data_IF_110024056916
#
_entry.id   IF_110024056916
#
_cell.length_a   1.000
_cell.length_b   1.000
_cell.length_c   1.000
_cell.angle_alpha   90.00
_cell.angle_beta   90.00
_cell.angle_gamma   90.00
#
_symmetry.space_group_name_H-M   'P 1'
#
loop_
_entity.id
_entity.type
_entity.pdbx_description
1 polymer ?
#
# COMPACT_ATOMS: atom_id res chain seq x y z
N UNK A 1 7.10 -16.36 -26.88
CA UNK A 1 5.80 -16.50 -26.90
C UNK A 1 5.12 -15.41 -27.36
N UNK A 2 4.38 -15.53 -28.53
CA UNK A 2 4.07 -14.51 -29.38
C UNK A 2 2.02 -13.75 -28.96
N UNK A 3 1.91 -12.49 -29.04
CA UNK A 3 1.24 -12.68 -28.69
C UNK A 3 0.18 -12.66 -29.76
N UNK A 4 -1.50 -12.93 -28.96
CA UNK A 4 -2.66 -13.08 -30.23
C UNK A 4 -2.61 -11.80 -31.02
N UNK A 5 -3.03 -11.68 -31.96
CA UNK A 5 -3.56 -10.16 -33.11
C UNK A 5 -4.14 -9.56 -32.58
N UNK A 6 -4.82 -9.65 -31.45
CA UNK A 6 -6.07 -9.05 -30.87
C UNK A 6 -5.73 -9.07 -29.19
N UNK A 7 -5.84 -8.46 -28.13
CA UNK A 7 -6.25 -8.83 -26.86
C UNK A 7 -6.78 -7.80 -25.99
N UNK A 8 -7.29 -7.98 -24.73
CA UNK A 8 -8.34 -6.73 -24.00
C UNK A 8 -7.13 -6.83 -23.04
N UNK A 9 -7.89 -5.83 -22.03
CA UNK A 9 -7.59 -5.16 -21.09
C UNK A 9 -7.20 -6.25 -19.62
N UNK A 10 -7.68 -7.68 -19.96
CA UNK A 10 -6.88 -8.52 -19.51
C UNK A 10 -5.58 -9.30 -19.74
N UNK A 11 -5.30 -8.77 -20.17
CA UNK A 11 -3.35 -9.40 -20.29
C UNK A 11 -2.79 -8.79 -19.84
N UNK A 12 -3.24 -7.54 -19.09
CA UNK A 12 -2.61 -6.56 -18.39
C UNK A 12 -2.86 -6.91 -16.91
N UNK A 13 -3.74 -7.39 -16.46
CA UNK A 13 -4.10 -8.22 -15.22
C UNK A 13 -3.68 -9.39 -14.79
N UNK A 14 -2.98 -10.62 -16.54
CA UNK A 14 -2.71 -11.45 -16.40
C UNK A 14 -0.90 -11.44 -15.76
N UNK A 15 -0.77 -10.51 -16.54
CA UNK A 15 0.54 -10.11 -16.67
C UNK A 15 1.08 -9.23 -15.30
N UNK A 16 0.25 -8.73 -14.59
CA UNK A 16 0.91 -7.89 -13.40
C UNK A 16 0.73 -9.28 -12.36
N UNK A 17 -0.33 -10.40 -12.24
CA UNK A 17 -0.41 -11.38 -11.41
C UNK A 17 1.11 -12.45 -11.68
N UNK A 18 1.36 -12.93 -12.87
CA UNK A 18 2.57 -13.08 -13.32
C UNK A 18 4.15 -12.91 -13.02
N UNK A 19 3.85 -11.03 -12.83
CA UNK A 19 4.92 -10.55 -12.48
C UNK A 19 5.30 -10.88 -11.17
N UNK A 20 4.13 -10.58 -10.36
CA UNK A 20 3.47 -10.95 -8.90
C UNK A 20 4.69 -12.02 -8.39
N UNK A 21 4.10 -12.91 -9.00
CA UNK A 21 4.09 -14.98 -8.62
C UNK A 21 5.55 -14.72 -9.01
N UNK A 22 6.58 -14.30 -9.89
CA UNK A 22 8.20 -14.47 -10.02
C UNK A 22 8.71 -13.37 -9.51
N UNK A 23 8.40 -12.33 -9.14
CA UNK A 23 9.22 -10.98 -8.25
C UNK A 23 8.12 -10.65 -7.05
N UNK A 24 8.15 -11.79 -6.02
CA UNK A 24 6.87 -11.38 -4.76
C UNK A 24 7.86 -9.94 -3.82
N UNK A 25 8.90 -9.75 -4.17
CA UNK A 25 9.69 -8.72 -3.60
C UNK A 25 10.33 -7.59 -3.91
N UNK A 26 9.88 -7.30 -5.60
CA UNK A 26 10.51 -6.14 -6.25
C UNK A 26 9.81 -5.83 -7.36
N UNK A 27 10.25 -5.17 -8.06
CA UNK A 27 8.80 -4.94 -9.32
C UNK A 27 9.68 -4.84 -10.31
N UNK A 28 9.42 -6.32 -10.93
CA UNK A 28 10.12 -6.62 -12.08
C UNK A 28 10.11 -5.50 -13.58
N UNK A 29 11.13 -5.74 -14.58
CA UNK A 29 10.80 -4.97 -15.34
C UNK A 29 10.09 -5.72 -16.85
N UNK A 30 9.24 -5.86 -17.25
CA UNK A 30 8.98 -6.58 -17.81
C UNK A 30 9.42 -6.05 -19.49
N UNK A 31 9.81 -7.54 -20.38
CA UNK A 31 10.67 -6.91 -21.88
C UNK A 31 9.92 -8.00 -22.29
N UNK A 32 10.20 -7.48 -23.97
CA UNK A 32 9.27 -8.18 -25.09
C UNK A 32 8.02 -7.71 -24.90
N UNK A 33 7.21 -6.23 -24.31
CA UNK A 33 6.04 -5.64 -24.58
C UNK A 33 6.29 -4.28 -25.48
N UNK A 34 7.76 -4.21 -25.67
CA UNK A 34 8.15 -2.92 -25.82
C UNK A 34 7.20 -2.19 -27.30
N UNK A 35 6.80 -3.49 -28.15
CA UNK A 35 5.63 -2.90 -29.00
C UNK A 35 4.33 -2.53 -29.60
N UNK A 36 3.96 -2.84 -27.89
CA UNK A 36 2.89 -2.71 -27.60
C UNK A 36 2.84 -1.12 -26.81
N UNK A 37 2.72 -0.55 -27.73
CA UNK A 37 2.62 0.99 -27.35
C UNK A 37 1.19 1.40 -26.54
N UNK A 38 1.46 1.68 -25.34
CA UNK A 38 0.28 1.60 -23.88
C UNK A 38 1.05 3.02 -23.70
N UNK A 39 0.07 4.19 -23.42
CA UNK A 39 0.28 5.30 -23.37
C UNK A 39 -0.25 5.50 -21.91
N UNK A 40 0.69 6.18 -21.12
CA UNK A 40 0.59 6.32 -19.71
C UNK A 40 -0.48 6.40 -19.08
N UNK A 41 -1.34 6.96 -20.16
CA UNK A 41 -3.09 7.29 -19.21
C UNK A 41 -3.89 5.97 -19.67
N UNK A 42 -3.38 4.78 -20.33
CA UNK A 42 -4.39 4.01 -20.98
C UNK A 42 -4.44 3.60 -19.11
N UNK A 43 -3.86 3.72 -18.16
CA UNK A 43 -4.26 3.09 -17.32
C UNK A 43 -5.39 4.22 -15.76
N UNK A 44 -5.35 5.00 -16.47
CA UNK A 44 -6.43 6.12 -15.71
C UNK A 44 -8.01 5.48 -15.98
N UNK A 45 -8.21 5.26 -17.00
CA UNK A 45 -9.60 4.73 -17.50
C UNK A 45 -10.33 3.50 -16.22
N UNK A 46 -9.26 2.51 -16.61
CA UNK A 46 -9.53 0.81 -15.42
C UNK A 46 -9.26 1.28 -13.86
N UNK A 47 -8.27 2.55 -13.33
CA UNK A 47 -8.07 2.79 -12.41
C UNK A 47 -8.84 3.53 -11.81
N UNK A 48 -9.71 4.99 -12.61
CA UNK A 48 -11.26 5.41 -11.96
C UNK A 48 -12.47 4.33 -11.87
N UNK A 49 -12.23 3.75 -13.07
CA UNK A 49 -13.24 2.55 -13.01
C UNK A 49 -13.75 1.73 -11.72
N UNK A 50 -11.94 1.34 -11.31
CA UNK A 50 -11.85 0.28 -9.86
C UNK A 50 -12.26 1.25 -8.90
N UNK A 51 -12.03 2.45 -8.95
CA UNK A 51 -12.32 3.70 -7.71
C UNK A 51 -13.64 4.54 -7.89
N UNK A 52 -14.02 3.87 -8.78
CA UNK A 52 -16.27 4.76 -8.72
C UNK A 52 -16.39 4.44 -7.83
N UNK A 53 -16.05 3.67 -6.58
CA UNK A 53 -16.46 4.30 -5.13
C UNK A 53 -16.73 5.21 -4.77
N UNK A 54 -18.05 6.01 -3.60
CA UNK A 54 -18.20 6.93 -3.30
C UNK A 54 -16.94 8.00 -2.45
N UNK A 55 -17.41 9.37 -2.40
CA UNK A 55 -16.14 10.15 -1.70
C UNK A 55 -15.61 9.44 -0.45
N UNK A 56 -16.27 9.11 0.57
CA UNK A 56 -16.25 8.20 1.80
C UNK A 56 -15.16 7.24 1.43
N UNK A 57 -13.85 7.80 2.30
CA UNK A 57 -12.71 6.89 2.79
C UNK A 57 -12.94 6.35 4.13
N UNK A 58 -13.34 5.33 4.71
CA UNK A 58 -13.67 4.70 5.56
C UNK A 58 -12.21 4.38 6.43
N UNK A 59 -11.25 3.72 5.29
CA UNK A 59 -9.74 3.51 5.70
C UNK A 59 -8.95 3.42 4.94
N UNK A 60 -8.17 4.06 5.48
CA UNK A 60 -6.35 3.80 4.23
C UNK A 60 -5.26 2.70 4.76
N UNK A 61 -4.90 1.86 4.35
CA UNK A 61 -4.16 1.05 3.87
C UNK A 61 -2.58 1.43 3.47
N UNK A 62 -2.29 1.57 4.16
CA UNK A 62 -0.19 1.58 3.88
C UNK A 62 0.41 0.57 3.87
N UNK A 63 1.16 0.23 2.92
CA UNK A 63 2.14 -0.95 3.20
C UNK A 63 1.99 -2.28 2.03
N UNK A 64 2.77 -2.31 1.18
CA UNK A 64 3.15 -3.90 0.17
C UNK A 64 4.92 -3.46 0.15
N UNK A 65 5.50 -4.53 0.71
CA UNK A 65 5.16 -5.27 1.69
C UNK A 65 5.20 -5.00 3.26
N UNK A 66 5.84 -3.83 3.58
CA UNK A 66 6.45 -3.02 4.59
C UNK A 66 6.31 -1.87 4.36
N UNK A 67 5.89 -0.68 5.42
CA UNK A 67 6.45 0.63 5.19
C UNK A 67 8.14 0.36 5.70
N UNK A 68 8.87 0.80 5.36
CA UNK A 68 10.11 1.48 5.48
C UNK A 68 10.45 2.44 6.39
N UNK A 69 11.90 2.51 7.45
CA UNK A 69 11.66 3.68 8.52
C UNK A 69 11.31 4.95 7.74
N UNK A 70 12.09 5.37 6.58
CA UNK A 70 12.34 6.35 5.82
C UNK A 70 11.10 6.89 5.44
N UNK A 71 10.17 6.24 5.14
CA UNK A 71 8.97 6.29 4.54
C UNK A 71 7.92 6.90 5.69
N UNK A 72 7.52 5.90 6.97
CA UNK A 72 7.00 6.15 8.08
C UNK A 72 7.73 7.50 8.70
N UNK A 73 8.75 7.80 8.85
CA UNK A 73 9.19 9.25 9.32
C UNK A 73 8.74 10.12 8.05
N UNK A 74 9.04 10.08 6.55
CA UNK A 74 8.75 10.94 6.47
C UNK A 74 6.99 11.30 6.38
N UNK A 75 6.24 9.94 6.63
CA UNK A 75 4.85 10.29 7.00
C UNK A 75 4.37 10.81 8.28
N UNK A 76 5.45 11.01 8.88
CA UNK A 76 4.81 11.73 10.22
C UNK A 76 5.58 13.14 10.19
N UNK A 77 6.33 13.26 9.50
CA UNK A 77 6.77 14.93 9.56
C UNK A 77 6.17 15.69 8.52
N UNK A 78 5.24 14.79 7.92
CA UNK A 78 3.95 15.57 6.66
C UNK A 78 2.71 15.68 8.00
N UNK A 79 2.37 14.56 8.54
CA UNK A 79 1.06 14.71 9.77
C UNK A 79 1.02 14.83 10.42
N UNK A 80 2.76 16.15 11.00
CA UNK A 80 2.92 16.14 12.35
C UNK A 80 1.41 17.24 12.91
N UNK A 81 1.06 18.06 12.35
CA UNK A 81 -0.27 19.15 12.59
C UNK A 81 -1.07 18.55 11.78
N UNK A 82 -1.28 17.14 11.66
CA UNK A 82 -2.93 16.98 10.50
C UNK A 82 -2.87 15.82 11.22
N UNK A 83 -4.52 15.61 11.07
CA UNK A 83 -5.61 14.16 11.32
C UNK A 83 -6.19 13.88 9.93
N UNK A 84 -5.76 12.87 10.07
CA UNK A 84 -7.47 11.76 9.62
C UNK A 84 -8.72 12.35 9.82
N UNK A 85 -9.24 12.72 8.93
CA UNK A 85 -10.97 13.19 8.97
C UNK A 85 -11.74 12.37 9.48
N UNK A 86 -12.23 12.76 10.71
CA UNK A 86 -12.46 11.59 11.95
C UNK A 86 -13.68 10.44 11.75
N UNK A 87 -13.92 10.27 10.35
CA UNK A 87 -14.42 8.93 9.79
C UNK A 87 -13.64 7.95 8.57
N UNK A 88 -12.35 8.71 8.94
CA UNK A 88 -11.32 8.11 7.97
C UNK A 88 -10.19 7.30 9.13
N UNK A 89 -10.05 5.92 8.87
CA UNK A 89 -9.05 5.24 9.75
C UNK A 89 -7.81 5.19 9.11
N UNK A 90 -6.47 5.16 9.70
CA UNK A 90 -5.28 5.31 8.77
C UNK A 90 -4.35 3.85 10.01
N UNK A 91 -3.96 3.13 8.45
CA UNK A 91 -3.00 2.01 9.29
C UNK A 91 -1.76 1.30 8.61
N UNK A 92 -0.77 1.52 9.22
CA UNK A 92 0.54 1.75 8.57
C UNK A 92 0.97 -0.02 9.38
N UNK A 93 1.36 -0.83 8.49
CA UNK A 93 1.84 -2.35 8.51
C UNK A 93 3.86 -2.21 8.36
N UNK A 94 4.06 -2.43 9.55
CA UNK A 94 5.58 -1.94 9.40
C UNK A 94 6.51 -3.61 9.99
N UNK A 95 7.60 -4.14 9.67
CA UNK A 95 8.66 -4.68 10.00
C UNK A 95 8.72 -4.15 11.47
N UNK A 96 8.64 -5.78 12.08
CA UNK A 96 9.27 -6.01 13.61
C UNK A 96 10.36 -4.84 14.11
N UNK A 97 11.79 -4.76 12.99
CA UNK A 97 12.64 -4.02 13.29
C UNK A 97 12.30 -2.51 13.11
N UNK A 98 11.40 -2.36 12.02
CA UNK A 98 10.79 -0.69 11.36
C UNK A 98 10.20 -0.30 12.92
N UNK A 99 9.49 -1.11 13.71
CA UNK A 99 8.59 -0.68 14.89
C UNK A 99 9.38 -0.32 15.94
N UNK A 100 10.60 -0.84 16.30
CA UNK A 100 11.63 -1.08 17.46
C UNK A 100 12.36 0.53 17.02
N UNK A 101 12.58 0.53 16.18
CA UNK A 101 13.52 1.55 15.54
C UNK A 101 12.46 3.30 15.59
N UNK A 102 11.19 2.99 15.33
CA UNK A 102 10.31 3.78 15.47
C UNK A 102 10.01 3.73 16.69
N UNK A 103 9.80 3.26 17.59
CA UNK A 103 9.62 3.82 18.98
C UNK A 103 10.75 4.43 20.20
N UNK A 104 11.87 3.84 19.68
CA UNK A 104 13.34 4.56 19.93
C UNK A 104 13.61 5.98 19.13
N UNK A 105 12.98 6.65 18.43
CA UNK A 105 13.18 7.99 17.55
C UNK A 105 11.80 8.88 17.79
N UNK A 106 10.71 8.34 18.76
CA UNK A 106 9.89 8.77 19.62
C UNK A 106 8.93 9.31 18.23
N UNK A 107 8.95 8.23 17.33
CA UNK A 107 7.62 8.60 15.69
C UNK A 107 6.96 8.24 16.10
N UNK A 108 6.40 7.10 16.97
CA UNK A 108 5.14 6.80 17.31
C UNK A 108 4.03 7.50 18.46
N UNK A 109 5.02 8.36 19.13
CA UNK A 109 4.27 9.40 19.95
C UNK A 109 3.30 10.54 19.01
N UNK A 110 4.41 10.92 17.89
CA UNK A 110 3.95 12.02 16.93
C UNK A 110 2.48 11.74 16.46
N UNK A 111 2.16 10.76 16.45
CA UNK A 111 1.27 10.31 15.64
C UNK A 111 0.60 9.22 16.12
N UNK A 112 -0.62 10.13 17.27
CA UNK A 112 -1.35 9.35 18.70
C UNK A 112 -2.41 8.23 18.02
N UNK A 113 -2.72 8.92 16.74
CA UNK A 113 -4.29 8.31 16.05
C UNK A 113 -3.73 7.34 15.27
N UNK A 114 -2.23 7.18 15.02
CA UNK A 114 -2.28 5.94 13.77
C UNK A 114 -2.29 4.99 14.43
N UNK A 115 -2.81 3.51 13.62
CA UNK A 115 -2.45 2.39 13.93
C UNK A 115 -1.60 1.62 13.60
N UNK A 116 -0.71 1.35 14.14
CA UNK A 116 0.47 0.63 13.39
C UNK A 116 0.52 -0.59 13.70
N UNK A 117 0.58 -1.19 12.48
CA UNK A 117 0.38 -3.11 12.57
C UNK A 117 1.66 -3.67 12.41
N UNK A 118 2.08 -4.81 13.26
CA UNK A 118 3.05 -5.39 12.75
C UNK A 118 2.99 -6.22 11.82
N UNK A 119 3.95 -6.82 11.06
CA UNK A 119 3.81 -7.90 9.87
C UNK A 119 2.89 -8.78 10.09
N UNK A 120 3.27 -9.25 11.34
CA UNK A 120 2.99 -10.99 11.53
C UNK A 120 1.59 -10.89 12.22
N UNK A 121 0.68 -9.88 12.19
CA UNK A 121 -0.35 -10.07 12.65
C UNK A 121 -1.18 -10.39 11.88
N UNK A 122 -1.82 -11.21 11.87
CA UNK A 122 -2.77 -12.44 11.20
C UNK A 122 -4.54 -11.33 11.25
N UNK A 123 -4.52 -11.30 9.86
CA UNK A 123 -6.03 -10.79 10.31
C UNK A 123 -7.40 -11.74 10.52
N UNK A 124 -6.97 -12.95 10.84
CA UNK A 124 -8.65 -14.08 11.16
C UNK A 124 -8.36 -13.89 12.61
N UNK A 125 -7.78 -13.24 13.65
CA UNK A 125 -8.24 -13.06 14.93
C UNK A 125 -7.98 -11.71 15.07
N UNK A 126 -9.15 -10.90 14.38
CA UNK A 126 -9.89 -9.76 14.56
C UNK A 126 -10.77 -9.56 15.97
N UNK A 127 -10.04 -9.21 17.33
CA UNK A 127 -10.51 -9.19 18.63
C UNK A 127 -9.82 -7.09 19.22
N UNK A 128 -10.40 -6.85 19.19
CA UNK A 128 -10.16 -5.34 19.30
C UNK A 128 -9.02 -5.25 20.21
N UNK A 129 -8.15 -3.98 20.00
CA UNK A 129 -7.14 -3.83 20.89
C UNK A 129 -7.44 -2.42 20.54
N UNK A 130 -7.54 -1.74 21.94
CA UNK A 130 -7.52 -0.48 22.96
C UNK A 130 -6.23 -0.13 22.58
N UNK A 131 -6.15 1.56 22.52
CA UNK A 131 -5.06 2.05 22.31
C UNK A 131 -3.95 1.45 23.18
N UNK A 132 -2.87 1.64 23.02
CA UNK A 132 -1.57 1.39 24.27
C UNK A 132 -1.11 2.71 24.11
N UNK A 133 -1.60 3.57 25.48
CA UNK A 133 -1.19 4.55 26.09
C UNK A 133 -0.10 4.19 27.21
N UNK A 134 1.13 4.70 26.90
CA UNK A 134 2.05 4.55 28.03
C UNK A 134 2.90 5.73 27.65
#
# INVERSE_FOLDING_TARGET
>A
MALPASFDDALWSMLGRLAESRSPASIPVLTGLEHLSRAPDDLSQPWRKFNAGGDRIDLVAICSPHALLAETRRFADRLDAQHCHNGTRAIVTIARKTLADMAAQGIIDRLPWLTVLPAWFNQRTAVSFKSVSA
#
